data_IF_433599756856
#
_entry.id   IF_433599756856
#
_cell.length_a   1.000
_cell.length_b   1.000
_cell.length_c   1.000
_cell.angle_alpha   90.00
_cell.angle_beta   90.00
_cell.angle_gamma   90.00
#
_symmetry.space_group_name_H-M   'P 1'
#
loop_
_entity.id
_entity.type
_entity.pdbx_description
1 polymer ?
#
# COMPACT_ATOMS: atom_id res chain seq x y z
N UNK A 1 -7.39 4.56 5.72
CA UNK A 1 -6.90 4.42 7.02
C UNK A 1 -6.00 3.10 6.86
N UNK A 2 -4.50 3.28 7.14
CA UNK A 2 -3.86 2.22 7.18
C UNK A 2 -2.85 2.88 8.40
N UNK A 3 -2.29 1.54 9.25
CA UNK A 3 -1.35 2.02 10.17
C UNK A 3 -0.38 0.50 9.92
N UNK A 4 0.68 1.24 10.74
CA UNK A 4 1.87 0.26 10.98
C UNK A 4 2.17 0.59 11.93
N UNK A 5 1.73 -0.78 13.47
CA UNK A 5 1.48 -0.73 14.13
C UNK A 5 2.99 -1.10 15.50
N UNK A 6 3.48 -1.05 14.40
CA UNK A 6 5.45 -1.40 14.97
C UNK A 6 5.91 -0.09 14.60
N UNK A 7 5.49 1.25 13.70
CA UNK A 7 6.08 2.48 13.33
C UNK A 7 5.91 3.56 14.14
N UNK A 8 6.59 4.79 14.50
CA UNK A 8 6.06 6.24 14.77
C UNK A 8 6.22 6.96 13.46
N UNK A 9 6.70 7.96 14.37
CA UNK A 9 6.06 9.44 13.17
C UNK A 9 6.67 9.14 11.44
N UNK A 10 7.49 8.43 11.24
CA UNK A 10 8.49 7.62 10.24
C UNK A 10 8.76 6.14 9.72
N UNK A 11 8.12 5.61 8.32
CA UNK A 11 9.08 4.76 8.66
C UNK A 11 10.69 4.23 8.53
N UNK A 12 11.08 2.98 9.80
CA UNK A 12 12.13 2.99 9.87
C UNK A 12 12.46 1.32 8.47
N UNK A 13 11.68 0.95 8.00
CA UNK A 13 11.51 -0.34 7.12
C UNK A 13 11.33 0.31 5.63
N UNK A 14 12.57 -0.05 5.15
CA UNK A 14 12.28 0.36 3.45
C UNK A 14 11.20 -0.22 3.37
N UNK A 15 10.27 -1.55 3.03
CA UNK A 15 9.42 -2.81 3.06
C UNK A 15 8.20 -1.83 3.22
N UNK A 16 8.08 -0.98 4.81
CA UNK A 16 6.61 0.07 5.12
C UNK A 16 7.23 1.01 4.37
N UNK A 17 8.19 1.85 4.17
CA UNK A 17 8.18 2.96 3.07
C UNK A 17 7.72 2.64 1.38
N UNK A 18 7.89 1.55 1.00
CA UNK A 18 7.76 1.07 -0.38
C UNK A 18 5.94 0.29 -0.42
N UNK A 19 5.39 -0.23 0.36
CA UNK A 19 4.10 -0.57 1.09
C UNK A 19 3.61 0.49 0.92
N UNK A 20 3.99 1.95 0.93
CA UNK A 20 3.40 2.73 1.52
C UNK A 20 2.92 3.99 0.46
N UNK A 21 4.14 3.59 -0.33
CA UNK A 21 4.03 4.85 -2.02
C UNK A 21 3.24 3.51 -2.84
N UNK A 22 3.53 2.43 -2.87
CA UNK A 22 2.47 1.40 -3.52
C UNK A 22 0.78 1.67 -3.17
N UNK A 23 0.19 1.88 -2.25
CA UNK A 23 -1.12 2.40 -1.99
C UNK A 23 -1.01 3.79 -2.03
N UNK A 24 -0.32 4.60 -2.10
CA UNK A 24 -0.20 6.26 -2.34
C UNK A 24 -0.83 6.02 -3.94
N UNK A 25 0.01 5.71 -4.51
CA UNK A 25 0.46 5.62 -6.34
C UNK A 25 -0.70 5.06 -6.15
N UNK A 26 -1.19 3.97 -6.49
CA UNK A 26 -2.85 3.35 -7.11
C UNK A 26 -3.77 3.96 -6.61
N UNK A 27 -4.07 4.51 -5.11
CA UNK A 27 -4.75 5.39 -4.70
C UNK A 27 -5.00 6.92 -5.78
N UNK A 28 -3.70 7.50 -5.80
CA UNK A 28 -4.22 8.87 -6.88
C UNK A 28 -3.90 8.47 -8.12
N UNK A 29 -3.28 7.58 -9.01
CA UNK A 29 -4.26 7.31 -9.99
C UNK A 29 -5.58 6.57 -10.43
N UNK A 30 -6.20 6.22 -9.07
CA UNK A 30 -7.80 6.13 -9.45
C UNK A 30 -8.20 7.38 -9.47
N UNK A 31 -7.74 8.11 -8.24
CA UNK A 31 -8.86 9.24 -8.44
C UNK A 31 -8.19 10.55 -9.37
N UNK A 32 -7.05 10.64 -9.61
CA UNK A 32 -6.52 11.57 -10.67
C UNK A 32 -6.25 11.16 -12.12
N UNK A 33 -6.80 9.64 -12.53
CA UNK A 33 -5.95 9.12 -14.10
C UNK A 33 -4.62 9.37 -14.13
N UNK A 34 -3.95 8.42 -14.54
CA UNK A 34 -2.12 8.31 -15.07
C UNK A 34 -1.91 6.86 -15.25
N UNK A 35 -0.64 6.85 -15.22
CA UNK A 35 -0.06 5.66 -15.23
C UNK A 35 0.30 5.17 -13.41
N UNK A 36 0.17 4.26 -13.58
CA UNK A 36 0.44 3.75 -12.06
C UNK A 36 1.09 2.41 -11.99
N UNK A 37 2.36 2.24 -11.28
CA UNK A 37 3.23 1.03 -11.26
C UNK A 37 2.40 -0.42 -10.68
N UNK A 38 2.66 -1.50 -11.46
CA UNK A 38 2.03 -2.70 -10.49
C UNK A 38 2.38 -2.81 -9.17
N UNK A 39 1.63 -2.58 -8.24
CA UNK A 39 1.83 -2.82 -6.85
C UNK A 39 2.93 -4.34 -6.97
N UNK A 40 2.66 -5.34 -7.45
CA UNK A 40 3.35 -6.58 -7.49
C UNK A 40 3.69 -7.34 -6.16
N UNK A 41 5.15 -7.19 -5.88
CA UNK A 41 6.00 -7.83 -4.47
C UNK A 41 6.08 -6.70 -3.50
N UNK A 42 5.21 -5.74 -3.62
CA UNK A 42 5.84 -4.15 -2.94
C UNK A 42 4.86 -4.54 -1.32
N UNK A 43 4.77 -5.28 -1.13
CA UNK A 43 4.08 -5.57 0.34
C UNK A 43 5.19 -6.57 0.93
N UNK A 44 6.06 -7.60 0.13
CA UNK A 44 6.55 -8.49 0.69
C UNK A 44 7.96 -8.25 1.74
N UNK A 45 7.19 -9.01 3.13
CA UNK A 45 7.55 -8.45 4.40
C UNK A 45 7.34 -6.88 5.05
N UNK A 46 6.43 -6.22 4.66
CA UNK A 46 5.74 -4.74 5.11
C UNK A 46 4.77 -5.44 6.02
N UNK A 47 4.82 -4.65 7.15
CA UNK A 47 3.55 -4.74 8.27
C UNK A 47 2.22 -4.09 8.07
N UNK A 48 2.32 -3.81 6.69
CA UNK A 48 1.13 -2.62 6.43
C UNK A 48 -0.38 -3.50 6.89
N UNK A 49 -1.26 -3.08 7.79
CA UNK A 49 -2.64 -3.18 7.47
C UNK A 49 -3.40 -2.05 7.16
N UNK A 50 -4.19 -2.40 6.34
CA UNK A 50 -5.64 -1.81 5.73
C UNK A 50 -6.96 -1.98 6.38
N UNK A 51 -6.92 -0.86 7.25
CA UNK A 51 -8.07 -1.01 7.78
C UNK A 51 -9.12 -0.82 7.32
N UNK A 52 -9.38 0.14 6.29
CA UNK A 52 -10.16 0.45 5.44
C UNK A 52 -10.17 1.27 4.11
N UNK A 53 -10.37 1.20 2.97
CA UNK A 53 -10.30 1.77 1.80
C UNK A 53 -10.16 0.57 0.50
N UNK A 54 -9.44 -0.58 0.76
CA UNK A 54 -9.23 -1.78 0.36
C UNK A 54 -10.19 -2.19 -1.13
N UNK A 55 -11.38 -1.60 -0.79
CA UNK A 55 -12.49 -2.01 -2.04
C UNK A 55 -12.12 -0.53 -2.90
N UNK A 56 -11.90 0.39 -2.44
CA UNK A 56 -11.69 1.70 -3.62
C UNK A 56 -10.29 1.55 -4.05
N UNK A 57 -9.85 0.60 -4.09
CA UNK A 57 -8.21 0.74 -4.93
C UNK A 57 -8.04 -0.60 -5.77
N UNK A 58 -8.47 -0.01 -7.31
CA UNK A 58 -8.16 -1.76 -7.99
C UNK A 58 -7.16 -2.83 -7.90
N UNK A 59 -7.36 -4.00 -7.60
CA UNK A 59 -5.76 -4.53 -7.36
C UNK A 59 -5.32 -5.08 -5.99
N UNK A 60 -5.44 -4.19 -4.71
CA UNK A 60 -5.03 -4.06 -3.73
C UNK A 60 -5.36 -5.07 -3.03
N UNK A 61 -7.02 -5.67 -2.83
CA UNK A 61 -7.29 -6.61 -2.44
C UNK A 61 -6.36 -7.88 -2.50
N UNK A 62 -6.02 -8.28 -3.90
CA UNK A 62 -5.87 -9.42 -4.32
C UNK A 62 -3.93 -9.45 -3.48
N UNK A 63 -3.65 -8.55 -3.94
CA UNK A 63 -2.07 -8.24 -3.33
C UNK A 63 -1.88 -8.35 -1.83
N UNK A 64 -2.98 -7.96 -0.67
CA UNK A 64 -2.82 -8.01 0.14
C UNK A 64 -3.47 -9.13 1.11
N UNK A 65 -3.65 -10.01 0.40
CA UNK A 65 -4.18 -11.28 0.39
C UNK A 65 -2.76 -12.56 0.00
N UNK A 66 -1.99 -12.06 -0.46
CA UNK A 66 -0.94 -13.24 -0.68
C UNK A 66 0.85 -12.42 -0.11
N UNK A 67 0.18 -11.69 1.01
CA UNK A 67 1.38 -11.37 1.81
C UNK A 67 1.20 -11.91 3.73
#
# INVERSE_FOLDING_TARGET
MYLFPNEGHGFNKPENSLAFFAVTEAFLGSCLGGRVEAIGDDFTNSSIEIVHGVDFIPGLKTHLSEN
#
